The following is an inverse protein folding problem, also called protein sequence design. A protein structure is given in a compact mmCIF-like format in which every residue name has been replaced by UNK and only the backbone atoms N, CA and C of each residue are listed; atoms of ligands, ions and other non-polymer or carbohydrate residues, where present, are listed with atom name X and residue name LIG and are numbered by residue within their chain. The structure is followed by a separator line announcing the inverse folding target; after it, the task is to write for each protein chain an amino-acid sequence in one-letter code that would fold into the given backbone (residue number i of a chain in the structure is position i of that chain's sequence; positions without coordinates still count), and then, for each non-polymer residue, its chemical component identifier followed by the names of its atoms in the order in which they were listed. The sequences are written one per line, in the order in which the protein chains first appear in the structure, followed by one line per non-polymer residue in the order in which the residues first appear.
data_IF_781622823277
#
_entry.id   IF_781622823277
#
_cell.length_a   1.000
_cell.length_b   1.000
_cell.length_c   1.000
_cell.angle_alpha   90.00
_cell.angle_beta   90.00
_cell.angle_gamma   90.00
#
_symmetry.space_group_name_H-M   'P 1'
#
loop_
_entity.id
_entity.type
_entity.pdbx_description
1 polymer ?
#
# COMPACT_ATOMS: atom_id res chain seq x y z
N UNK A 1 -3.62 -7.10 -11.21
CA UNK A 1 -2.60 -5.85 -11.02
C UNK A 1 -2.51 -4.65 -11.14
N UNK A 2 -2.52 -4.71 -12.83
CA UNK A 2 -2.82 -3.51 -13.67
C UNK A 2 -4.25 -2.66 -13.07
N UNK A 3 -5.31 -3.53 -12.56
CA UNK A 3 -5.86 -3.05 -11.96
C UNK A 3 -6.34 -2.27 -10.92
N UNK A 4 -5.19 -2.62 -10.10
CA UNK A 4 -5.27 -1.35 -8.78
C UNK A 4 -4.61 -0.74 -9.34
N UNK A 5 -3.12 -0.69 -9.95
CA UNK A 5 -2.86 0.68 -10.11
C UNK A 5 -3.50 1.91 -10.96
N UNK A 6 -4.98 1.10 -11.47
CA UNK A 6 -5.54 2.10 -12.38
C UNK A 6 -6.44 3.03 -11.64
N UNK A 7 -6.75 2.50 -10.00
CA UNK A 7 -7.49 2.72 -9.39
C UNK A 7 -7.78 4.23 -8.63
N UNK A 8 -8.58 4.86 -8.74
CA UNK A 8 -8.33 6.68 -8.47
C UNK A 8 -7.91 7.19 -7.25
N UNK A 9 -7.85 5.81 -6.35
CA UNK A 9 -7.08 6.60 -5.04
C UNK A 9 -5.59 5.74 -4.89
N UNK A 10 -5.28 4.99 -6.15
CA UNK A 10 -4.18 4.72 -6.30
C UNK A 10 -3.04 5.40 -6.72
N UNK A 11 -3.52 6.22 -8.04
CA UNK A 11 -3.20 7.61 -8.70
C UNK A 11 -2.43 8.54 -6.96
N UNK A 12 -3.45 8.79 -6.31
CA UNK A 12 -2.84 9.70 -5.12
C UNK A 12 -2.17 9.02 -4.37
N UNK A 13 -1.63 7.66 -3.95
CA UNK A 13 -1.09 7.54 -3.38
C UNK A 13 0.59 6.88 -4.07
N UNK A 14 0.35 7.12 -5.53
CA UNK A 14 1.50 7.08 -5.83
C UNK A 14 2.37 8.32 -6.19
N UNK A 15 1.63 9.44 -6.40
CA UNK A 15 1.90 10.68 -6.40
C UNK A 15 2.37 11.20 -5.16
N UNK A 16 1.75 10.57 -3.83
CA UNK A 16 2.52 11.31 -3.02
C UNK A 16 3.85 10.40 -2.36
N UNK A 17 3.64 9.08 -2.80
CA UNK A 17 5.34 7.98 -2.65
C UNK A 17 6.63 8.81 -3.60
N UNK A 18 5.82 9.12 -5.18
CA UNK A 18 6.85 10.01 -5.90
C UNK A 18 6.93 11.14 -5.38
N UNK A 19 6.27 12.07 -4.51
CA UNK A 19 6.44 13.24 -3.90
C UNK A 19 7.88 13.01 -2.62
N UNK A 20 7.81 12.23 -2.07
CA UNK A 20 8.28 11.73 -0.78
C UNK A 20 9.50 10.93 -1.49
N UNK A 21 9.45 10.38 -2.88
CA UNK A 21 11.04 10.35 -3.60
C UNK A 21 11.62 11.53 -3.77
N UNK A 22 10.62 12.18 -4.08
CA UNK A 22 12.13 13.21 -4.94
C UNK A 22 11.96 14.14 -4.12
N UNK A 23 11.74 14.59 -2.69
CA UNK A 23 11.76 15.41 -1.41
C UNK A 23 13.28 14.97 -0.90
N UNK A 24 13.46 13.97 -0.91
CA UNK A 24 14.61 12.60 -0.16
C UNK A 24 15.44 12.43 -1.04
N UNK A 25 15.65 12.45 -2.58
CA UNK A 25 15.90 11.61 -3.25
C UNK A 25 16.85 12.78 -3.99
N UNK A 26 16.69 13.77 -4.53
CA UNK A 26 16.85 14.81 -4.81
C UNK A 26 17.28 16.14 -4.09
N UNK A 27 16.97 16.25 -3.00
CA UNK A 27 17.31 17.12 -1.80
C UNK A 27 18.26 16.58 -1.15
N UNK A 28 19.69 16.79 -1.38
CA UNK A 28 20.60 16.60 -0.05
C UNK A 28 20.15 16.76 1.12
N UNK A 29 20.29 18.16 1.19
CA UNK A 29 19.66 19.33 2.25
C UNK A 29 18.36 18.46 3.13
N UNK A 30 17.30 17.80 2.43
CA UNK A 30 16.09 17.45 3.21
C UNK A 30 16.63 16.29 3.93
N UNK A 31 17.35 15.54 3.14
CA UNK A 31 17.78 14.12 3.77
C UNK A 31 18.93 14.30 4.88
N UNK A 32 19.40 15.09 4.98
CA UNK A 32 20.42 15.68 6.05
C UNK A 32 19.71 15.80 7.20
N UNK A 33 18.55 17.19 6.59
CA UNK A 33 17.67 17.36 8.19
C UNK A 33 16.65 16.57 8.35
N UNK A 34 16.19 15.66 7.84
CA UNK A 34 15.49 14.38 8.22
C UNK A 34 16.34 13.53 9.17
N UNK A 35 17.87 13.54 8.77
CA UNK A 35 18.75 11.96 9.27
C UNK A 35 19.26 12.58 10.83
N UNK A 36 19.67 14.06 10.50
CA UNK A 36 19.71 14.72 11.90
C UNK A 36 18.22 14.96 12.90
N UNK A 37 17.18 15.04 12.50
CA UNK A 37 16.25 14.67 13.31
C UNK A 37 15.70 12.97 13.78
N UNK A 38 16.28 12.47 13.27
CA UNK A 38 16.31 10.80 13.88
C UNK A 38 16.85 10.53 14.03
N UNK A 39 18.29 10.85 14.06
CA UNK A 39 19.77 10.61 15.07
C UNK A 39 18.84 11.29 16.93
N UNK A 40 18.77 12.48 16.74
CA UNK A 40 18.29 13.25 18.17
C UNK A 40 16.68 12.18 18.78
N UNK A 41 15.90 11.34 17.59
CA UNK A 41 14.93 10.89 18.24
C UNK A 41 15.55 9.31 18.04
N UNK A 42 16.72 8.38 18.03
CA UNK A 42 17.49 7.30 18.28
C UNK A 42 16.63 6.34 17.10
N UNK A 43 16.05 6.70 16.52
CA UNK A 43 15.32 6.21 15.15
C UNK A 43 16.30 5.60 14.16
N UNK A 44 15.94 4.72 13.41
CA UNK A 44 16.62 4.35 11.94
C UNK A 44 15.21 4.55 11.19
N UNK A 45 15.71 5.15 10.04
CA UNK A 45 15.53 5.33 9.33
C UNK A 45 15.27 5.05 7.69
N UNK A 46 14.92 5.14 7.01
CA UNK A 46 14.99 4.29 5.36
C UNK A 46 15.05 5.54 4.53
N UNK A 47 15.47 5.42 3.15
CA UNK A 47 15.60 6.58 2.39
C UNK A 47 14.15 6.33 1.76
N UNK A 48 12.93 6.57 1.25
CA UNK A 48 11.96 6.53 0.46
C UNK A 48 12.19 5.89 -0.81
N UNK A 49 11.57 4.73 -1.18
CA UNK A 49 11.80 4.13 -2.46
C UNK A 49 11.28 4.08 -4.19
N UNK A 50 12.28 4.07 -4.65
CA UNK A 50 12.19 4.65 -6.28
C UNK A 50 10.54 3.94 -6.87
N UNK A 51 9.39 4.28 -7.25
CA UNK A 51 8.87 3.85 -8.00
C UNK A 51 9.13 3.25 -9.24
N UNK A 52 10.03 3.76 -9.71
CA UNK A 52 10.19 3.13 -11.53
C UNK A 52 11.17 2.36 -11.22
N UNK A 53 10.75 1.43 -12.83
CA UNK A 53 11.08 0.03 -13.09
C UNK A 53 10.23 -0.73 -13.55
N UNK A 54 10.39 -1.69 -14.12
CA UNK A 54 9.47 -2.51 -15.16
C UNK A 54 8.66 -3.54 -14.07
N UNK A 55 8.96 -3.62 -12.87
CA UNK A 55 8.35 -4.39 -12.27
C UNK A 55 7.26 -3.54 -10.99
N UNK A 56 6.52 -3.21 -11.18
CA UNK A 56 5.40 -2.15 -10.67
C UNK A 56 5.06 -2.75 -8.86
N UNK A 57 4.73 -4.32 -9.02
CA UNK A 57 4.24 -4.72 -7.32
C UNK A 57 5.04 -4.57 -6.81
N UNK A 58 6.93 -5.01 -6.67
CA UNK A 58 7.63 -4.80 -5.47
C UNK A 58 7.51 -3.60 -5.71
N UNK A 59 7.76 -2.66 -6.41
CA UNK A 59 8.38 -1.14 -6.12
C UNK A 59 7.48 -0.63 -5.18
N UNK A 60 5.77 -0.66 -5.71
CA UNK A 60 4.82 -0.17 -4.83
C UNK A 60 4.87 -0.81 -3.33
N UNK A 61 4.90 -1.95 -3.16
CA UNK A 61 4.72 -2.70 -1.74
C UNK A 61 6.11 -2.37 -1.04
N UNK A 62 7.56 -1.98 -1.76
CA UNK A 62 8.69 -1.57 -0.93
C UNK A 62 8.57 -0.27 -0.62
N UNK A 63 7.68 1.16 -1.34
CA UNK A 63 7.34 2.15 -0.98
C UNK A 63 5.86 2.30 0.18
N UNK A 64 5.06 1.39 0.11
CA UNK A 64 4.51 1.43 1.02
C UNK A 64 5.18 0.74 2.20
N UNK A 65 5.61 0.25 2.44
CA UNK A 65 6.44 -0.55 3.45
C UNK A 65 7.41 0.31 4.25
N UNK A 66 8.48 1.57 3.37
CA UNK A 66 8.78 2.65 4.00
C UNK A 66 8.45 3.49 4.21
N UNK A 67 7.02 4.42 3.95
CA UNK A 67 6.35 5.03 4.49
C UNK A 67 5.97 4.49 5.92
N UNK A 68 5.07 3.60 6.04
CA UNK A 68 4.73 3.14 7.21
C UNK A 68 5.83 2.63 8.45
N UNK A 69 6.39 2.24 7.90
CA UNK A 69 7.63 2.17 9.20
C UNK A 69 7.98 3.93 9.45
N UNK A 70 8.17 4.64 8.32
CA UNK A 70 9.03 6.00 8.80
C UNK A 70 8.27 6.84 8.87
N UNK A 71 6.64 6.47 9.00
CA UNK A 71 5.56 7.72 8.79
C UNK A 71 5.55 8.71 9.77
N UNK A 72 6.09 8.86 11.12
CA UNK A 72 6.20 9.69 11.89
C UNK A 72 7.36 10.69 11.71
N UNK A 73 8.52 10.16 11.55
CA UNK A 73 10.05 11.44 11.41
C UNK A 73 9.81 11.51 10.03
N UNK A 74 9.11 10.97 8.90
CA UNK A 74 9.15 11.85 7.82
C UNK A 74 7.64 13.04 7.49
N UNK A 75 6.48 12.76 8.63
CA UNK A 75 6.06 13.87 8.54
C UNK A 75 5.90 14.83 9.41
N UNK A 76 6.82 14.81 10.71
CA UNK A 76 7.10 15.71 11.61
C UNK A 76 8.53 16.29 10.73
N UNK A 77 9.09 15.68 10.16
CA UNK A 77 10.01 16.39 9.11
C UNK A 77 9.41 17.32 7.87
N UNK A 78 8.55 16.68 7.51
CA UNK A 78 7.62 17.79 6.89
C UNK A 78 6.98 19.09 7.18
N UNK A 79 6.41 18.78 8.43
CA UNK A 79 6.00 19.42 9.48
C UNK A 79 6.76 21.16 9.77
N UNK A 80 8.18 20.07 10.08
CA UNK A 80 9.01 21.55 10.33
C UNK A 80 9.34 22.57 9.28
N UNK A 81 9.63 21.70 7.49
CA UNK A 81 9.89 22.60 6.40
C UNK A 81 8.64 23.18 5.82
N UNK A 82 7.67 23.30 6.41
CA UNK A 82 6.47 24.07 5.95
C UNK A 82 6.93 25.70 5.52
N UNK A 83 7.10 25.90 6.56
CA UNK A 83 6.98 27.55 5.81
C UNK A 83 8.22 28.15 4.84
N UNK A 84 9.15 26.61 4.56
CA UNK A 84 9.86 27.35 3.67
C UNK A 84 9.62 26.34 1.92
N UNK A 85 8.09 25.77 1.84
CA UNK A 85 8.33 24.57 0.87
C UNK A 85 6.72 24.37 0.59
N UNK A 86 6.09 24.85 -0.31
CA UNK A 86 4.64 24.83 -0.53
C UNK A 86 4.66 23.58 -0.90
N UNK A 87 5.48 22.70 -1.77
CA UNK A 87 4.96 21.75 -2.14
C UNK A 87 4.73 20.57 -0.81
N UNK A 88 5.82 21.10 0.32
CA UNK A 88 5.98 19.89 1.27
C UNK A 88 4.28 19.99 1.77
N UNK A 89 3.87 20.86 2.12
CA UNK A 89 2.58 21.49 2.62
C UNK A 89 1.17 20.30 1.99
N UNK A 90 1.27 19.86 0.37
CA UNK A 90 0.27 19.51 -0.55
C UNK A 90 0.82 18.04 0.27
N UNK A 91 1.92 17.44 0.22
CA UNK A 91 2.04 16.16 0.66
C UNK A 91 1.98 15.67 2.27
N UNK A 92 2.09 16.55 2.56
CA UNK A 92 1.77 16.72 4.21
C UNK A 92 0.35 16.37 4.15
N UNK A 93 -0.58 17.05 3.55
CA UNK A 93 -1.83 17.23 3.40
C UNK A 93 -2.43 16.04 2.87
N UNK A 94 -2.24 15.51 2.10
CA UNK A 94 -2.43 14.04 1.85
C UNK A 94 -1.42 12.94 2.63
N UNK A 95 -0.63 13.06 3.49
CA UNK A 95 0.01 12.14 4.07
C UNK A 95 -1.13 11.94 5.54
N UNK A 96 -1.32 12.99 5.98
CA UNK A 96 -2.82 13.06 6.76
C UNK A 96 -4.01 13.14 6.60
N UNK A 97 -4.02 12.57 5.67
CA UNK A 97 -5.69 12.64 4.74
C UNK A 97 -6.02 11.04 5.42
N UNK A 98 -6.88 10.93 6.26
CA UNK A 98 -7.47 9.35 7.09
C UNK A 98 -7.89 8.40 5.82
N UNK A 99 -8.66 9.16 4.93
CA UNK A 99 -9.27 8.01 4.32
C UNK A 99 -8.04 7.37 2.94
N UNK A 100 -6.78 8.68 2.50
CA UNK A 100 -5.57 8.11 1.93
C UNK A 100 -4.96 6.96 2.81
N UNK A 101 -4.87 7.07 3.80
CA UNK A 101 -3.80 6.34 5.05
C UNK A 101 -4.79 5.15 4.99
N UNK A 102 -6.43 5.15 5.32
CA UNK A 102 -6.77 3.55 4.74
C UNK A 102 -6.88 3.00 4.04
N UNK A 103 -6.87 3.77 2.84
CA UNK A 103 -6.67 3.12 1.29
C UNK A 103 -5.10 2.33 1.61
N UNK A 104 -4.24 2.95 2.20
CA UNK A 104 -2.90 2.34 1.68
C UNK A 104 -2.38 1.15 2.86
N UNK A 105 -3.29 1.50 3.79
CA UNK A 105 -3.62 0.24 5.08
C UNK A 105 -4.29 -1.43 4.47
N UNK A 106 -5.17 -1.07 3.46
CA UNK A 106 -5.64 -1.84 2.65
C UNK A 106 -5.16 -2.46 1.55
N UNK A 107 -4.28 -1.47 0.63
CA UNK A 107 -3.52 -1.82 -0.50
C UNK A 107 -2.55 -2.62 0.11
N UNK A 108 -1.76 -2.51 1.00
CA UNK A 108 -0.48 -3.45 1.76
C UNK A 108 -0.94 -4.77 2.11
N UNK A 109 -2.23 -4.75 2.66
CA UNK A 109 -2.69 -6.38 2.39
C UNK A 109 -2.98 -6.93 1.57
N UNK A 110 -3.66 -6.48 0.48
CA UNK A 110 -4.03 -6.98 -0.39
C UNK A 110 -2.48 -7.21 -1.12
N UNK A 111 -1.43 -6.15 -1.28
CA UNK A 111 -0.72 -6.98 -1.89
C UNK A 111 0.52 -7.54 -1.36
N UNK A 112 0.22 -7.71 -0.12
CA UNK A 112 0.94 -8.94 0.61
C UNK A 112 0.12 -10.44 -0.27
N UNK A 113 -0.86 -10.33 -0.16
CA UNK A 113 -1.76 -11.30 -0.14
C UNK A 113 -1.28 -12.27 -1.62
N UNK A 114 -0.96 -10.97 -2.89
CA UNK A 114 -0.70 -10.98 -4.15
C UNK A 114 1.03 -11.74 -4.10
N UNK A 115 1.84 -10.78 -3.33
CA UNK A 115 3.40 -10.98 -3.13
C UNK A 115 3.08 -12.51 -2.76
N UNK A 116 2.62 -13.21 -1.58
CA UNK A 116 2.58 -14.35 -1.35
C UNK A 116 2.21 -15.62 -2.36
N UNK A 117 1.16 -14.93 -3.37
CA UNK A 117 0.80 -15.59 -4.50
C UNK A 117 1.66 -15.90 -5.40
N UNK A 118 2.46 -14.77 -5.71
CA UNK A 118 3.37 -15.05 -6.75
C UNK A 118 4.82 -15.19 -6.74
N UNK A 119 4.82 -15.36 -5.20
CA UNK A 119 6.67 -16.19 -5.08
C UNK A 119 5.97 -17.85 -4.58
N UNK A 120 4.83 -18.04 -4.45
CA UNK A 120 4.50 -19.35 -4.69
C UNK A 120 4.49 -19.87 -5.85
N UNK A 121 4.01 -19.51 -7.10
CA UNK A 121 4.08 -19.68 -8.76
C UNK A 121 5.53 -19.70 -9.11
N UNK A 122 5.99 -18.70 -8.14
CA UNK A 122 7.78 -18.84 -9.35
C UNK A 122 8.57 -19.55 -8.36
N UNK A 123 8.46 -20.38 -7.43
CA UNK A 123 9.03 -21.66 -6.25
C UNK A 123 9.80 -22.72 -7.58
N UNK A 124 10.58 -23.08 -7.80
CA UNK A 124 11.29 -24.22 -8.71
C UNK A 124 10.86 -25.66 -8.34
N UNK A 125 9.62 -25.94 -9.02
CA UNK A 125 9.35 -27.46 -8.88
C UNK A 125 7.63 -27.15 -8.25
N UNK A 126 7.21 -25.97 -8.18
CA UNK A 126 5.61 -26.06 -8.10
C UNK A 126 4.82 -26.72 -9.14
N UNK A 127 4.17 -27.52 -8.17
CA UNK A 127 3.25 -28.64 -9.00
C UNK A 127 1.90 -27.48 -9.24
N UNK A 128 1.17 -28.29 -10.07
CA UNK A 128 -0.29 -27.77 -10.74
C UNK A 128 -1.20 -27.46 -9.42
N UNK A 129 -1.08 -28.73 -8.57
CA UNK A 129 -1.92 -28.67 -7.32
C UNK A 129 -1.98 -28.17 -6.13
N UNK A 130 -0.35 -27.81 -6.58
CA UNK A 130 0.47 -26.71 -5.24
C UNK A 130 -0.12 -25.33 -5.99
N UNK A 131 0.01 -25.08 -7.05
CA UNK A 131 -0.39 -23.32 -7.45
C UNK A 131 -1.73 -22.79 -7.85
N UNK A 132 -2.60 -24.11 -7.94
CA UNK A 132 -4.01 -24.17 -7.52
C UNK A 132 -4.25 -23.73 -5.92
N UNK A 133 -3.64 -24.65 -5.25
CA UNK A 133 -4.22 -24.71 -3.72
C UNK A 133 -3.60 -22.99 -3.24
N UNK A 134 -2.34 -22.70 -3.99
CA UNK A 134 -2.23 -21.33 -3.60
C UNK A 134 -3.17 -19.92 -3.87
N UNK A 135 -3.60 -20.32 -5.13
CA UNK A 135 -4.58 -19.57 -5.66
C UNK A 135 -5.74 -19.28 -4.83
N UNK A 136 -6.37 -20.80 -4.80
CA UNK A 136 -7.82 -20.44 -3.84
C UNK A 136 -7.16 -20.61 -2.63
N UNK A 137 -6.65 -20.11 -1.83
CA UNK A 137 -6.24 -19.36 -0.75
C UNK A 137 -5.91 -18.18 -0.98
N UNK A 138 -5.43 -17.52 -1.99
CA UNK A 138 -5.37 -15.99 -2.14
C UNK A 138 -6.71 -15.74 -2.22
N UNK A 139 -7.63 -16.09 -2.98
CA UNK A 139 -8.89 -15.78 -3.28
C UNK A 139 -10.03 -16.01 -1.83
N UNK A 140 -9.35 -17.15 -1.27
CA UNK A 140 -10.31 -17.30 0.18
C UNK A 140 -9.64 -16.07 0.81
N UNK A 141 -8.61 -15.44 1.06
CA UNK A 141 -8.03 -14.47 1.77
C UNK A 141 -8.90 -13.16 1.47
N UNK A 142 -8.71 -12.91 0.25
CA UNK A 142 -9.34 -11.60 -0.55
C UNK A 142 -10.89 -11.80 -0.49
N UNK A 143 -11.56 -12.89 0.12
CA UNK A 143 -12.87 -13.05 -0.06
C UNK A 143 -13.75 -12.92 1.55
N UNK A 144 -12.57 -13.35 2.72
CA UNK A 144 -12.46 -12.92 3.76
C UNK A 144 -12.59 -11.62 3.89
N UNK A 145 -11.44 -10.90 3.95
CA UNK A 145 -11.42 -9.42 3.73
C UNK A 145 -12.27 -8.31 3.70
N UNK A 146 -13.38 -8.70 2.98
CA UNK A 146 -14.49 -8.33 2.87
C UNK A 146 -15.36 -7.93 3.77
N UNK A 147 -15.65 -9.22 4.88
CA UNK A 147 -16.74 -9.59 5.90
C UNK A 147 -16.15 -8.89 7.19
N UNK A 148 -14.31 -9.50 7.36
CA UNK A 148 -13.38 -9.41 8.35
C UNK A 148 -12.08 -9.01 8.03
N UNK A 149 -11.58 -7.63 8.43
CA UNK A 149 -10.42 -6.87 7.72
C UNK A 149 -9.72 -8.00 7.75
N UNK A 150 -9.01 -8.88 8.81
CA UNK A 150 -7.94 -9.72 9.41
C UNK A 150 -7.29 -8.84 10.37
N UNK A 151 -5.94 -9.79 10.84
CA UNK A 151 -5.40 -8.91 11.93
C UNK A 151 -4.35 -7.80 11.48
N UNK A 152 -3.95 -8.29 10.37
CA UNK A 152 -3.38 -6.61 9.68
C UNK A 152 -4.24 -5.55 9.51
N UNK A 153 -5.02 -5.45 8.58
CA UNK A 153 -5.81 -4.35 8.40
C UNK A 153 -6.64 -4.14 9.86
N UNK A 154 -7.47 -5.00 10.82
CA UNK A 154 -7.92 -4.83 12.10
C UNK A 154 -7.04 -3.61 13.10
N UNK A 155 -5.92 -4.09 13.05
CA UNK A 155 -4.55 -3.39 14.15
C UNK A 155 -4.23 -2.24 13.29
N UNK A 156 -4.52 -2.11 11.71
CA UNK A 156 -4.34 -0.80 10.99
C UNK A 156 -5.40 -0.10 11.42
N UNK A 157 -7.01 -0.43 11.53
CA UNK A 157 -7.75 0.24 11.41
C UNK A 157 -7.88 0.91 13.17
N UNK A 158 -7.27 -0.12 14.01
CA UNK A 158 -7.50 0.46 15.24
C UNK A 158 -6.49 1.76 15.61
N UNK A 159 -5.37 1.17 15.06
CA UNK A 159 -3.92 2.45 15.13
C UNK A 159 -4.45 3.98 14.36
N UNK A 160 -6.00 3.93 13.63
CA UNK A 160 -6.26 4.81 12.97
C UNK A 160 -7.51 5.13 14.07
N UNK A 161 -7.80 4.51 14.71
CA UNK A 161 -9.67 5.01 15.35
C UNK A 161 -9.20 6.34 15.96
N UNK A 162 -8.18 7.05 17.07
CA UNK A 162 -8.24 8.19 17.77
C UNK A 162 -8.12 9.22 17.07
N UNK A 163 -8.01 9.21 15.41
CA UNK A 163 -7.77 10.29 14.66
C UNK A 163 -6.56 10.69 14.65
N UNK A 164 -5.60 9.66 14.74
CA UNK A 164 -3.85 9.74 15.19
C UNK A 164 -4.05 8.55 14.39
N UNK A 165 -2.40 8.33 13.78
CA UNK A 165 -1.95 7.48 13.53
C UNK A 165 -0.17 7.33 13.87
N UNK A 166 0.19 6.93 14.68
CA UNK A 166 1.81 6.93 15.05
C UNK A 166 2.01 8.55 15.92
N UNK A 167 0.84 8.71 17.19
CA UNK A 167 0.87 10.13 17.48
C UNK A 167 0.64 11.39 16.70
N UNK A 168 0.47 11.01 15.00
CA UNK A 168 0.20 11.96 14.13
C UNK A 168 -0.99 12.38 13.77
N UNK A 169 -1.79 13.43 14.03
CA UNK A 169 -2.84 13.76 13.82
C UNK A 169 -3.58 13.37 12.04
N UNK A 170 -4.27 12.72 12.29
CA UNK A 170 -5.12 12.94 10.51
C UNK A 170 -6.21 13.96 10.74
N UNK A 171 -6.44 14.00 9.26
CA UNK A 171 -7.33 14.82 8.74
C UNK A 171 -8.44 14.07 7.95
N UNK A 172 -9.66 14.23 8.07
CA UNK A 172 -10.96 14.40 7.52
C UNK A 172 -11.15 12.18 8.10
N UNK A 173 -11.07 12.05 9.07
CA UNK A 173 -11.99 10.99 9.66
C UNK A 173 -12.96 10.92 10.28
N UNK A 174 -14.05 11.34 9.76
CA UNK A 174 -15.40 11.47 9.82
C UNK A 174 -16.05 10.10 9.69
N UNK A 175 -16.81 9.95 10.28
CA UNK A 175 -17.91 8.58 10.03
C UNK A 175 -18.31 8.31 8.16
N UNK A 176 -18.78 9.35 8.07
CA UNK A 176 -18.71 9.22 6.68
C UNK A 176 -17.78 8.89 5.32
N UNK A 177 -16.68 9.66 5.78
CA UNK A 177 -15.04 8.72 5.60
C UNK A 177 -15.08 7.65 5.67
N UNK A 178 -15.24 7.05 6.89
CA UNK A 178 -15.04 5.37 6.97
C UNK A 178 -16.04 4.37 6.39
N UNK A 179 -16.87 4.83 6.35
CA UNK A 179 -18.25 4.52 5.30
C UNK A 179 -17.72 5.09 3.91
N UNK A 180 -17.42 5.72 3.34
CA UNK A 180 -16.53 5.86 2.06
C UNK A 180 -15.64 4.93 2.11
N UNK A 181 -14.70 4.28 2.96
CA UNK A 181 -13.41 3.54 2.58
C UNK A 181 -14.12 2.11 2.37
N UNK A 182 -15.09 1.79 3.56
CA UNK A 182 -15.99 0.54 3.41
C UNK A 182 -16.52 -0.07 1.57
N UNK A 183 -16.86 1.36 1.00
CA UNK A 183 -17.03 1.33 -0.11
C UNK A 183 -16.18 1.08 -1.22
N UNK A 184 -15.39 1.70 -0.99
CA UNK A 184 -13.96 1.37 -1.86
C UNK A 184 -12.95 0.18 -1.23
N UNK A 185 -13.21 -0.21 -0.12
CA UNK A 185 -12.43 -1.41 0.06
C UNK A 185 -13.03 -2.71 -0.58
N UNK A 186 -14.60 -2.75 -0.25
CA UNK A 186 -15.52 -3.91 -1.06
C UNK A 186 -15.09 -3.52 -3.06
N UNK A 187 -15.34 -2.55 -3.45
CA UNK A 187 -15.05 -2.27 -4.93
C UNK A 187 -13.43 -2.59 -5.39
N UNK A 188 -12.55 -1.96 -4.68
CA UNK A 188 -11.44 -3.02 -4.94
C UNK A 188 -11.06 -4.11 -4.58
N UNK A 189 -12.02 -5.12 -3.88
CA UNK A 189 -11.53 -6.48 -3.33
C UNK A 189 -12.26 -6.92 -4.71
N UNK A 190 -13.38 -6.88 -4.97
CA UNK A 190 -14.32 -7.52 -6.10
C UNK A 190 -13.48 -7.11 -7.09
N UNK A 191 -12.99 -5.96 -7.67
CA UNK A 191 -12.15 -6.37 -8.88
C UNK A 191 -10.55 -6.36 -9.46
N UNK A 192 -10.11 -7.02 -7.88
CA UNK A 192 -8.60 -7.64 -7.63
C UNK A 192 -9.02 -9.34 -7.63
N UNK A 193 -9.84 -9.60 -7.06
CA UNK A 193 -10.69 -11.02 -7.09
C UNK A 193 -11.43 -11.25 -8.88
N UNK A 194 -11.85 -10.44 -9.41
CA UNK A 194 -12.35 -10.75 -10.61
C UNK A 194 -11.09 -10.83 -11.60
N UNK A 195 -10.01 -9.93 -11.47
CA UNK A 195 -8.30 -10.15 -11.95
C UNK A 195 -8.12 -11.08 -11.58
N UNK A 196 -7.70 -11.53 -10.81
CA UNK A 196 -7.60 -13.19 -10.65
C UNK A 196 -7.96 -14.45 -10.73
N UNK A 197 -9.41 -14.56 -10.98
CA UNK A 197 -10.15 -15.36 -11.72
C UNK A 197 -10.20 -15.55 -12.60
N UNK A 198 -10.12 -14.36 -13.84
CA UNK A 198 -9.95 -14.04 -15.27
C UNK A 198 -8.35 -14.96 -15.77
N UNK A 199 -7.33 -14.52 -14.63
CA UNK A 199 -5.83 -14.99 -15.22
C UNK A 199 -5.81 -16.25 -14.93
N UNK A 200 -6.52 -17.04 -13.96
CA UNK A 200 -6.61 -18.59 -13.56
C UNK A 200 -7.57 -19.70 -14.24
N UNK A 201 -8.73 -19.04 -15.32
CA UNK A 201 -10.11 -19.52 -15.58
C UNK A 201 -9.08 -20.21 -16.93
N UNK A 202 -8.21 -19.93 -17.48
CA UNK A 202 -7.41 -20.63 -18.83
C UNK A 202 -6.27 -22.11 -18.32
N UNK A 203 -6.02 -22.16 -16.94
CA UNK A 203 -5.84 -22.96 -16.44
C UNK A 203 -7.00 -23.98 -15.91
N UNK A 204 -8.24 -24.15 -15.87
CA UNK A 204 -8.99 -24.93 -15.70
C UNK A 204 -9.86 -25.38 -17.04
N UNK A 205 -9.28 -24.95 -17.95
CA UNK A 205 -9.99 -25.99 -19.27
C UNK A 205 -8.70 -27.03 -19.75
N UNK A 206 -9.05 -28.06 -19.60
CA UNK A 206 -8.13 -29.14 -20.32
C UNK A 206 -8.36 -28.62 -21.71
N UNK A 207 -6.63 -28.93 -22.44
CA UNK A 207 -6.75 -28.43 -23.43
C UNK A 207 -7.51 -29.88 -24.68
N UNK A 208 -8.56 -29.34 -24.70
CA UNK A 208 -9.08 -30.38 -26.07
C UNK A 208 -8.68 -29.74 -27.56
N UNK A 209 -7.42 -30.88 -27.79
CA UNK A 209 -6.67 -30.72 -28.67
C UNK A 209 -7.66 -31.90 -29.74
N UNK A 210 -8.15 -31.01 -30.54
CA UNK A 210 -8.94 -31.83 -31.64
C UNK A 210 -7.89 -32.74 -32.27
N UNK A 211 -8.13 -34.01 -32.37
CA UNK A 211 -8.30 -35.04 -33.16
C UNK A 211 -9.57 -35.41 -33.71
#
# INVERSE_FOLDING_TARGET
METISQHANMKKVTDLLRGLYKQYHYSPKAWRELRELVEILNIKIWKPANLGGTRWLPHIEKALNTLMRDYTPVLTHMENTLETRSASADMLGRARQCTQLLFVGLVQVILQVLSCLSLKLQEDGVTLPSALHAFETALLLLTSMATTPGECLERFLEDTEDEHFHSVPLHNCSQESRDGFARVKTELLDTVQESLRKRFKDVETPCESSR
#
